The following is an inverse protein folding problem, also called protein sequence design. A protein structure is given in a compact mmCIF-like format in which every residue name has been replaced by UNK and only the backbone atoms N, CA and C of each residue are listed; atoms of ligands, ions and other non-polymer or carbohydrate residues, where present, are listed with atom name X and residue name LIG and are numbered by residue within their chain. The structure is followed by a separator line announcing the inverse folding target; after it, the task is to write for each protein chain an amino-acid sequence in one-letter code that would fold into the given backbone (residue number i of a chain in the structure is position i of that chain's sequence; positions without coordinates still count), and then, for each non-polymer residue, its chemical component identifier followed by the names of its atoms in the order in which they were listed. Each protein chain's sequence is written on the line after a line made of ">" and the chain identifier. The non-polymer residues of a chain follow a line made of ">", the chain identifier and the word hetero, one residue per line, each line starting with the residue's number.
data_IF_047050407486
#
_entry.id   IF_047050407486
#
_cell.length_a   1.000
_cell.length_b   1.000
_cell.length_c   1.000
_cell.angle_alpha   90.00
_cell.angle_beta   90.00
_cell.angle_gamma   90.00
#
_symmetry.space_group_name_H-M   'P 1'
#
loop_
_entity.id
_entity.type
_entity.pdbx_description
1 polymer ?
#
# COMPACT_ATOMS: atom_id res chain seq x y z
N UNK A 1 -9.15 7.00 0.53
CA UNK A 1 -10.02 6.77 -0.04
C UNK A 1 -10.11 5.90 -1.02
N UNK A 2 -10.78 4.54 -1.58
CA UNK A 2 -10.98 3.22 -2.55
C UNK A 2 -10.11 4.34 -3.72
N UNK A 3 -9.58 3.63 -4.61
CA UNK A 3 -9.17 4.01 -5.91
C UNK A 3 -8.53 3.07 -6.60
N UNK A 4 -8.36 3.49 -7.64
CA UNK A 4 -7.71 2.45 -8.79
C UNK A 4 -6.53 3.06 -9.06
N UNK A 5 -5.14 1.78 -9.42
CA UNK A 5 -3.76 3.86 -9.47
C UNK A 5 -4.61 3.41 -11.47
N UNK A 6 -3.94 4.58 -12.01
CA UNK A 6 -3.45 4.70 -13.52
C UNK A 6 -2.52 4.03 -13.88
N UNK A 7 -2.21 2.73 -13.38
CA UNK A 7 -0.96 1.47 -14.22
C UNK A 7 -1.40 0.39 -14.23
N UNK A 8 -0.41 -0.42 -15.29
CA UNK A 8 -0.74 -1.68 -15.35
C UNK A 8 -0.53 -2.18 -14.01
N UNK A 9 0.83 -1.96 -13.56
CA UNK A 9 0.95 -2.52 -12.23
C UNK A 9 2.04 -1.40 -11.55
N UNK A 10 1.28 -1.47 -9.80
CA UNK A 10 1.90 -0.50 -8.83
C UNK A 10 3.14 -1.25 -8.00
N UNK A 11 3.77 -0.70 -7.45
CA UNK A 11 4.99 -1.43 -6.71
C UNK A 11 4.81 -0.43 -5.65
N UNK A 12 4.62 -0.97 -4.52
CA UNK A 12 4.60 0.18 -3.44
C UNK A 12 5.64 -0.62 -2.37
N UNK A 13 7.12 0.25 -1.88
CA UNK A 13 7.97 -0.18 -0.98
C UNK A 13 7.85 0.88 0.40
N UNK A 14 7.79 -0.24 1.45
CA UNK A 14 7.58 0.20 2.67
C UNK A 14 9.59 0.64 3.08
N UNK A 15 9.39 1.92 3.80
CA UNK A 15 10.51 2.92 3.55
C UNK A 15 11.12 2.52 5.55
N UNK A 16 9.84 2.39 6.26
CA UNK A 16 10.24 2.48 8.02
C UNK A 16 9.52 1.54 8.15
N UNK A 17 9.90 0.73 9.53
CA UNK A 17 8.87 0.08 10.13
C UNK A 17 7.95 0.14 10.84
N UNK A 18 6.75 -0.22 10.78
CA UNK A 18 5.65 -0.10 12.18
C UNK A 18 5.99 -1.21 13.10
N UNK A 19 5.60 -0.24 14.02
CA UNK A 19 5.61 -0.85 15.24
C UNK A 19 6.95 0.03 16.00
N UNK A 20 7.80 0.90 15.11
CA UNK A 20 8.66 1.45 15.69
C UNK A 20 8.69 3.22 15.21
N UNK A 21 8.22 3.30 13.74
CA UNK A 21 8.55 4.58 13.36
C UNK A 21 6.76 4.87 12.85
N UNK A 22 6.22 4.20 13.05
CA UNK A 22 4.30 4.56 12.77
C UNK A 22 3.85 3.19 13.60
N UNK A 23 2.52 3.40 13.64
CA UNK A 23 1.49 2.50 14.51
C UNK A 23 0.02 2.53 12.93
N UNK A 24 -0.57 1.75 13.14
CA UNK A 24 -1.80 1.39 12.20
C UNK A 24 -0.80 1.47 10.47
N UNK A 25 -1.71 1.89 9.85
CA UNK A 25 -1.59 1.57 8.24
C UNK A 25 -2.15 0.57 7.31
N UNK A 26 -1.10 0.70 6.62
CA UNK A 26 -1.29 -0.29 5.37
C UNK A 26 -1.78 -0.21 4.46
N UNK A 27 -2.60 -1.15 3.10
CA UNK A 27 -3.14 -1.44 2.40
C UNK A 27 -4.09 -2.61 2.53
N UNK A 28 -5.68 -1.61 2.03
CA UNK A 28 -6.40 -3.29 2.11
C UNK A 28 -7.15 -3.50 0.62
N UNK A 29 -7.22 -4.08 -0.15
CA UNK A 29 -7.39 -4.73 -1.29
C UNK A 29 -8.99 -5.21 -1.12
N UNK A 30 -10.07 -4.49 -1.59
CA UNK A 30 -11.56 -4.09 -1.05
C UNK A 30 -12.12 -5.62 -1.71
N UNK A 31 -12.35 -5.63 -3.10
CA UNK A 31 -12.57 -7.36 -3.96
C UNK A 31 -11.95 -8.69 -3.34
N UNK A 32 -11.18 -8.10 -2.57
CA UNK A 32 -10.49 -9.59 -1.74
C UNK A 32 -10.75 -9.89 -0.22
N UNK A 33 -11.66 -9.18 0.02
CA UNK A 33 -11.02 -8.47 1.82
C UNK A 33 -9.63 -8.77 2.59
N UNK A 34 -8.63 -8.64 1.57
CA UNK A 34 -7.25 -8.89 2.04
C UNK A 34 -6.67 -7.50 2.61
N UNK A 35 -5.96 -7.08 3.67
CA UNK A 35 -5.34 -6.13 4.21
C UNK A 35 -3.89 -6.80 4.13
N UNK A 36 -2.83 -5.66 4.08
CA UNK A 36 -1.50 -5.76 4.14
C UNK A 36 -1.07 -4.55 5.05
N UNK A 37 -0.94 -4.98 6.31
CA UNK A 37 -1.02 -3.89 7.43
C UNK A 37 0.36 -3.65 7.73
N UNK A 38 1.58 -4.84 7.78
CA UNK A 38 2.66 -4.47 8.67
C UNK A 38 3.88 -5.02 7.49
N UNK A 39 3.86 -4.34 6.33
CA UNK A 39 4.98 -4.39 5.34
C UNK A 39 6.32 -4.31 5.62
N UNK A 40 7.26 -5.34 5.43
CA UNK A 40 8.57 -5.26 5.81
C UNK A 40 9.47 -3.66 4.89
N UNK A 41 10.37 -3.00 6.08
CA UNK A 41 10.89 -2.55 5.99
C UNK A 41 12.03 -2.54 4.52
N UNK A 42 11.86 -2.27 3.12
CA UNK A 42 12.49 -2.65 1.82
C UNK A 42 11.85 -3.83 0.82
N UNK A 43 10.90 -4.68 1.87
CA UNK A 43 9.62 -5.27 1.26
C UNK A 43 8.42 -4.34 -0.25
N UNK A 44 8.87 -5.52 -1.14
CA UNK A 44 7.64 -4.49 -1.94
C UNK A 44 6.40 -4.94 -2.48
N UNK A 45 4.99 -4.57 -2.52
CA UNK A 45 4.24 -5.02 -2.37
C UNK A 45 4.16 -4.42 -4.11
N UNK A 46 3.39 -5.52 -4.76
CA UNK A 46 2.98 -5.43 -6.47
C UNK A 46 1.74 -5.82 -6.80
N UNK A 47 1.30 -5.28 -7.33
CA UNK A 47 -0.22 -5.42 -7.72
C UNK A 47 -0.70 -4.44 -9.01
N UNK A 48 -1.74 -5.20 -9.66
CA UNK A 48 -2.27 -4.80 -10.93
C UNK A 48 -2.80 -3.47 -10.65
N UNK A 49 -2.74 -2.13 -11.26
CA UNK A 49 -3.39 -0.92 -11.31
C UNK A 49 -4.95 -0.58 -11.55
N UNK A 50 -5.24 -1.09 -13.02
CA UNK A 50 -6.35 -0.85 -12.79
C UNK A 50 -7.29 -2.33 -12.96
N UNK A 51 -8.72 -1.90 -12.68
CA UNK A 51 -9.91 -3.04 -12.86
C UNK A 51 -9.65 -4.05 -11.64
N UNK A 52 -9.09 -4.77 -11.01
CA UNK A 52 -9.27 -5.76 -10.15
C UNK A 52 -8.63 -5.34 -9.09
N UNK A 53 -7.65 -4.72 -8.72
CA UNK A 53 -7.37 -4.73 -7.36
C UNK A 53 -7.91 -3.19 -6.94
N UNK A 54 -8.95 -2.70 -6.74
CA UNK A 54 -9.76 -1.62 -6.12
C UNK A 54 -9.26 -1.41 -4.36
N UNK A 55 -8.49 -0.48 -4.32
CA UNK A 55 -7.74 -0.34 -3.11
C UNK A 55 -7.50 0.88 -2.17
N UNK A 56 -7.67 0.68 -1.09
CA UNK A 56 -7.25 1.94 0.00
C UNK A 56 -6.13 1.78 1.29
N UNK A 57 -5.79 3.19 0.94
CA UNK A 57 -4.59 3.27 1.99
C UNK A 57 -4.98 3.09 3.57
N UNK A 58 -5.12 2.09 4.50
CA UNK A 58 -5.62 2.19 5.35
C UNK A 58 -4.71 3.91 6.49
N UNK A 59 -5.49 4.21 7.42
CA UNK A 59 -5.21 5.11 7.87
C UNK A 59 -3.86 5.02 9.02
N UNK A 60 -2.78 5.60 9.39
CA UNK A 60 -1.82 5.62 9.91
C UNK A 60 -2.59 6.21 11.28
N UNK A 61 -2.42 5.37 12.72
CA UNK A 61 -2.99 6.17 13.52
C UNK A 61 -1.78 6.42 14.60
N UNK A 62 -0.52 6.70 14.48
CA UNK A 62 0.60 7.40 15.46
C UNK A 62 1.71 7.33 14.47
N UNK A 63 2.37 8.20 14.68
CA UNK A 63 3.89 8.56 14.29
C UNK A 63 3.87 8.76 12.50
N UNK A 64 5.12 8.23 12.28
CA UNK A 64 4.48 8.65 10.28
C UNK A 64 4.89 7.72 9.62
N UNK A 65 4.26 7.26 8.22
CA UNK A 65 4.73 6.48 7.53
C UNK A 65 4.75 6.50 6.40
N UNK A 66 6.69 6.40 6.17
CA UNK A 66 6.80 6.46 4.70
C UNK A 66 7.24 5.44 3.95
N UNK A 67 6.40 5.55 2.31
CA UNK A 67 6.41 4.41 1.42
C UNK A 67 6.81 5.79 0.33
N UNK A 68 7.46 4.65 -1.14
CA UNK A 68 7.68 4.74 -2.46
C UNK A 68 6.94 4.20 -3.56
N UNK A 69 6.37 4.77 -4.08
CA UNK A 69 4.86 4.20 -4.70
C UNK A 69 5.37 4.46 -6.24
N UNK A 70 5.30 3.53 -7.44
CA UNK A 70 5.47 3.46 -8.57
C UNK A 70 4.35 3.00 -9.51
N UNK A 71 3.63 3.89 -10.48
CA UNK A 71 2.71 3.50 -11.22
C UNK A 71 3.53 3.05 -12.68
N UNK A 72 3.27 2.15 -13.11
CA UNK A 72 4.63 1.08 -13.86
C UNK A 72 3.89 0.86 -15.29
N UNK A 73 3.85 1.46 -16.28
CA UNK A 73 3.15 1.16 -17.18
C UNK A 73 1.95 1.59 -17.28
N UNK A 74 2.00 2.83 -17.67
CA UNK A 74 0.77 3.79 -17.66
C UNK A 74 -0.61 3.51 -18.33
#
# INVERSE_FOLDING_TARGET
>A
MPHHDASTFTINIALNRVGVDYEGGGCRFLRYNCSVRAPRKGWTLMHPGRLTHYHEGLPTTKGTRYIAVSFVDP
#
